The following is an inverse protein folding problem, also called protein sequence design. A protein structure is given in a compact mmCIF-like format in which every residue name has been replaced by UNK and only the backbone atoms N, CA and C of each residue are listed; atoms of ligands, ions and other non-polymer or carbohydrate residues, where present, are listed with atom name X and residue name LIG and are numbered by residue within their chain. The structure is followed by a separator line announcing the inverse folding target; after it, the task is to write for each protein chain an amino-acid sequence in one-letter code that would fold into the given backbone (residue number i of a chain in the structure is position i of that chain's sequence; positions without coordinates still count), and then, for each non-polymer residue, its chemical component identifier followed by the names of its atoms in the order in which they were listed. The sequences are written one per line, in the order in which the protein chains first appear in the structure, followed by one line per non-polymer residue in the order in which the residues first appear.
data_IF_240235266068
#
_entry.id   IF_240235266068
#
_cell.length_a   1.000
_cell.length_b   1.000
_cell.length_c   1.000
_cell.angle_alpha   90.00
_cell.angle_beta   90.00
_cell.angle_gamma   90.00
#
_symmetry.space_group_name_H-M   'P 1'
#
loop_
_entity.id
_entity.type
_entity.pdbx_description
1 polymer ?
#
# COMPACT_ATOMS: atom_id res chain seq x y z
N UNK A 1 5.61 -7.69 0.92
CA UNK A 1 4.47 -7.09 -0.10
C UNK A 1 3.96 -5.37 -0.09
N UNK A 2 3.49 -4.87 1.26
CA UNK A 2 3.78 -3.44 1.12
C UNK A 2 4.95 -2.68 0.48
N UNK A 3 6.04 -3.23 0.04
CA UNK A 3 7.10 -2.03 -0.57
C UNK A 3 6.85 -2.44 -1.99
N UNK A 4 6.45 -3.82 -1.92
CA UNK A 4 5.57 -4.21 -4.09
C UNK A 4 4.35 -3.11 -4.20
N UNK A 5 4.13 -3.08 -3.28
CA UNK A 5 2.41 -1.76 -3.72
C UNK A 5 2.98 -0.05 -3.70
N UNK A 6 4.16 -0.16 -2.77
CA UNK A 6 4.94 1.56 -3.05
C UNK A 6 5.70 1.54 -4.43
N UNK A 7 5.92 0.17 -4.67
CA UNK A 7 7.03 0.40 -5.91
C UNK A 7 6.06 0.16 -7.15
N UNK A 8 4.55 -0.14 -7.00
CA UNK A 8 3.47 -0.10 -8.07
C UNK A 8 2.99 1.50 -8.32
N UNK A 9 3.35 2.32 -8.10
CA UNK A 9 3.31 4.07 -7.83
C UNK A 9 4.52 4.25 -8.80
N UNK A 10 5.13 3.87 -9.45
CA UNK A 10 5.61 3.82 -11.10
C UNK A 10 4.77 3.65 -12.01
N UNK A 11 3.80 2.74 -11.75
CA UNK A 11 2.68 2.93 -12.67
C UNK A 11 1.82 3.61 -12.57
N UNK A 12 1.32 4.13 -11.31
CA UNK A 12 -0.67 4.83 -11.27
C UNK A 12 -0.41 5.80 -11.99
N UNK A 13 0.50 6.91 -12.67
CA UNK A 13 0.43 7.64 -13.70
C UNK A 13 -0.29 7.46 -14.94
N UNK A 14 0.82 6.19 -15.53
CA UNK A 14 0.59 5.63 -16.67
C UNK A 14 -1.20 4.57 -16.26
N UNK A 15 -1.03 4.09 -15.73
CA UNK A 15 -2.61 2.86 -15.66
C UNK A 15 -3.54 4.24 -15.16
N UNK A 16 -3.63 5.26 -14.62
CA UNK A 16 -4.60 6.34 -15.12
C UNK A 16 -5.06 6.84 -15.96
N UNK A 17 -3.63 7.07 -17.37
CA UNK A 17 -4.37 7.94 -18.40
C UNK A 17 -4.77 6.80 -19.01
N UNK A 18 -4.31 5.65 -18.48
CA UNK A 18 -5.22 4.23 -19.89
C UNK A 18 -6.61 4.46 -18.93
N UNK A 19 -6.91 4.76 -17.77
CA UNK A 19 -8.39 4.71 -17.01
C UNK A 19 -8.86 5.63 -17.85
N UNK A 20 -8.56 6.73 -18.28
CA UNK A 20 -9.02 7.85 -19.03
C UNK A 20 -8.66 9.47 -18.35
N UNK A 21 -8.09 9.21 -17.34
CA UNK A 21 -7.66 10.37 -16.04
C UNK A 21 -6.65 11.23 -17.20
N UNK A 22 -6.86 12.98 -17.41
CA UNK A 22 -5.47 13.33 -17.85
C UNK A 22 -4.53 13.52 -17.28
N UNK A 23 -2.92 13.72 -17.44
CA UNK A 23 -1.90 13.42 -16.92
C UNK A 23 -1.99 14.86 -15.93
N UNK A 24 -2.36 15.91 -15.82
CA UNK A 24 -2.12 17.01 -14.96
C UNK A 24 -2.91 16.66 -13.60
N UNK A 25 -4.18 15.93 -13.72
CA UNK A 25 -5.45 15.28 -12.67
C UNK A 25 -4.96 14.35 -12.38
N UNK A 26 -3.76 13.22 -12.72
CA UNK A 26 -3.74 11.92 -12.23
C UNK A 26 -2.42 12.17 -11.72
N UNK A 27 -1.37 13.04 -12.09
CA UNK A 27 -0.61 13.59 -11.01
C UNK A 27 -0.74 14.46 -9.87
N UNK A 28 -1.71 14.86 -9.87
CA UNK A 28 -2.91 15.62 -8.87
C UNK A 28 -3.01 14.71 -7.21
N UNK A 29 -3.74 13.41 -8.43
CA UNK A 29 -4.29 12.17 -7.14
C UNK A 29 -3.19 11.79 -6.65
N UNK A 30 -1.63 11.63 -7.33
CA UNK A 30 -0.73 11.04 -6.72
C UNK A 30 -0.08 11.94 -5.59
N UNK A 31 0.32 13.00 -5.96
CA UNK A 31 0.59 14.02 -5.11
C UNK A 31 -0.50 14.40 -3.87
N UNK A 32 -1.56 14.44 -3.84
CA UNK A 32 -2.27 14.09 -2.71
C UNK A 32 -2.11 12.94 -1.78
N UNK A 33 -1.84 11.51 -2.84
CA UNK A 33 -2.00 10.82 -1.90
C UNK A 33 -0.19 10.40 -1.08
N UNK A 34 0.60 11.34 -1.30
CA UNK A 34 1.70 11.70 -0.95
C UNK A 34 1.71 12.52 0.79
N UNK A 35 0.76 13.28 0.51
CA UNK A 35 -0.05 14.10 1.72
C UNK A 35 -0.48 13.00 2.93
N UNK A 36 -1.46 12.54 2.38
CA UNK A 36 -1.43 11.23 2.82
C UNK A 36 -0.76 10.56 4.00
N UNK A 37 0.60 9.96 3.03
CA UNK A 37 1.39 9.41 3.50
C UNK A 37 2.62 10.34 4.83
N UNK A 38 2.42 11.74 4.80
CA UNK A 38 2.57 12.23 5.48
C UNK A 38 1.99 12.24 6.66
N UNK A 39 0.56 12.48 6.67
CA UNK A 39 -0.05 12.63 7.64
C UNK A 39 -0.29 11.32 8.33
N UNK A 40 -0.20 10.24 7.63
CA UNK A 40 -0.19 8.72 8.31
C UNK A 40 1.22 8.62 9.33
N UNK A 41 2.11 8.72 9.02
CA UNK A 41 3.40 9.11 9.70
C UNK A 41 3.39 9.55 11.00
N UNK A 42 3.21 10.89 10.98
CA UNK A 42 2.43 11.78 12.15
C UNK A 42 1.55 11.40 12.65
N UNK A 43 0.60 10.85 12.64
CA UNK A 43 -0.50 10.54 13.43
C UNK A 43 0.09 9.38 14.14
N UNK A 44 0.81 8.36 13.38
CA UNK A 44 1.23 7.02 14.25
C UNK A 44 1.72 6.98 14.60
N UNK A 45 3.04 8.03 14.64
CA UNK A 45 3.92 8.44 15.68
C UNK A 45 3.26 8.94 16.66
N UNK A 46 2.07 9.52 17.08
CA UNK A 46 1.71 10.09 18.16
C UNK A 46 0.93 8.97 18.97
N UNK A 47 0.42 7.86 17.98
CA UNK A 47 -0.43 6.63 18.73
C UNK A 47 -0.17 5.27 19.25
N UNK A 48 0.97 5.28 18.47
CA UNK A 48 1.88 3.95 18.92
C UNK A 48 2.43 3.59 19.90
N UNK A 49 2.74 4.82 21.02
CA UNK A 49 2.93 4.78 22.67
C UNK A 49 1.68 4.39 23.08
N UNK A 50 0.40 4.79 22.45
CA UNK A 50 -1.02 4.24 23.52
C UNK A 50 -1.61 2.72 23.03
N UNK A 51 -1.34 2.33 21.91
CA UNK A 51 -1.94 1.50 21.45
C UNK A 51 -1.07 0.01 21.15
N UNK A 52 -1.47 -0.79 20.69
CA UNK A 52 -0.99 -2.00 20.32
C UNK A 52 -0.54 -1.97 18.94
N UNK A 53 0.91 -2.17 18.95
CA UNK A 53 1.46 -1.27 17.69
C UNK A 53 1.09 -2.96 16.29
N UNK A 54 0.93 -4.17 16.53
CA UNK A 54 0.11 -5.01 16.14
C UNK A 54 -1.09 -4.61 15.63
N UNK A 55 -1.90 -4.38 16.07
CA UNK A 55 -3.16 -3.99 15.93
C UNK A 55 -3.30 -2.66 14.68
N UNK A 56 -2.53 -1.76 15.44
CA UNK A 56 -2.34 -0.54 14.09
C UNK A 56 -1.66 -0.76 13.20
N UNK A 57 -0.96 -2.14 13.13
CA UNK A 57 -0.38 -2.35 11.53
C UNK A 57 -1.50 -3.01 10.91
N UNK A 58 -2.17 -3.58 11.77
CA UNK A 58 -3.15 -4.39 11.04
C UNK A 58 -4.28 -3.26 10.28
N UNK A 59 -4.81 -2.56 11.31
CA UNK A 59 -5.41 -0.60 10.66
C UNK A 59 -5.12 -0.43 9.37
N UNK A 60 -2.94 -0.12 9.54
CA UNK A 60 -2.72 0.13 8.63
C UNK A 60 -2.62 -0.59 7.35
N UNK A 61 -2.56 -1.73 7.22
CA UNK A 61 -2.97 -3.04 5.58
C UNK A 61 -4.33 -2.53 5.81
N UNK A 62 -4.84 -2.77 6.27
CA UNK A 62 -6.89 -2.61 5.62
C UNK A 62 -6.81 -1.44 5.09
N UNK A 63 -6.29 -0.28 5.60
CA UNK A 63 -6.26 1.36 4.95
C UNK A 63 -5.53 1.15 3.69
N UNK A 64 -4.36 0.77 3.21
CA UNK A 64 -3.89 0.24 2.24
C UNK A 64 -4.56 -0.60 1.14
N UNK A 65 -5.18 -1.41 1.80
CA UNK A 65 -5.76 -2.65 1.13
C UNK A 65 -7.26 -1.67 0.38
N UNK A 66 -7.82 -1.59 1.11
CA UNK A 66 -9.05 -0.23 0.84
C UNK A 66 -8.42 1.09 -0.57
N UNK A 67 -7.71 1.27 -0.32
CA UNK A 67 -6.39 2.54 -1.10
C UNK A 67 -6.08 1.83 -2.75
N UNK A 68 -5.95 0.56 -2.75
CA UNK A 68 -5.80 -0.18 -3.93
C UNK A 68 -7.07 -0.30 -4.62
N UNK A 69 -8.08 -1.15 -3.51
CA UNK A 69 -9.02 -0.99 -4.33
C UNK A 69 -10.05 -0.11 -4.71
N UNK A 70 -9.44 1.08 -4.27
CA UNK A 70 -9.93 2.31 -4.92
C UNK A 70 -9.17 2.45 -6.70
N UNK A 71 -8.46 2.25 -6.66
CA UNK A 71 -7.55 2.08 -8.15
C UNK A 71 -8.03 1.21 -9.22
N UNK A 72 -8.53 0.02 -8.56
CA UNK A 72 -9.46 -1.23 -9.21
C UNK A 72 -10.86 -0.33 -9.79
N UNK A 73 -11.59 0.45 -8.76
CA UNK A 73 -12.53 0.93 -9.18
C UNK A 73 -12.43 2.22 -10.13
N UNK A 74 -11.84 2.80 -9.95
CA UNK A 74 -11.31 3.70 -11.12
C UNK A 74 -10.98 3.27 -12.24
N UNK A 75 -10.48 2.18 -12.58
CA UNK A 75 -9.98 1.35 -14.26
C UNK A 75 -11.25 0.61 -14.52
N UNK A 76 -12.41 0.47 -13.59
CA UNK A 76 -13.73 -0.48 -14.26
C UNK A 76 -14.72 0.70 -14.98
N UNK A 77 -14.51 -0.15 -16.31
CA UNK A 77 -15.12 0.15 -17.36
C UNK A 77 -17.07 0.52 -17.23
N UNK A 78 -17.52 -0.44 -16.03
CA UNK A 78 -19.16 -0.74 -16.37
C UNK A 78 -19.57 0.96 -15.78
N UNK A 79 -20.92 1.15 -16.49
CA UNK A 79 -21.63 1.99 -16.64
C UNK A 79 -21.93 2.64 -14.92
N UNK A 80 -22.36 1.50 -14.16
CA UNK A 80 -22.59 1.51 -12.49
C UNK A 80 -21.42 2.10 -11.78
N UNK A 81 -20.18 2.03 -12.28
CA UNK A 81 -19.07 2.73 -11.67
C UNK A 81 -18.88 3.81 -12.22
N UNK A 82 -19.17 4.91 -13.09
CA UNK A 82 -18.84 5.97 -13.15
C UNK A 82 -18.83 6.98 -11.81
N UNK A 83 -20.30 6.74 -11.37
CA UNK A 83 -20.39 7.40 -10.11
C UNK A 83 -19.46 7.12 -9.04
N UNK A 84 -19.04 5.79 -9.22
CA UNK A 84 -17.98 5.26 -8.14
C UNK A 84 -16.60 5.67 -8.48
N UNK A 85 -16.23 6.39 -9.53
CA UNK A 85 -15.14 6.91 -10.19
C UNK A 85 -14.61 8.16 -8.78
N UNK A 86 -14.74 8.77 -8.62
CA UNK A 86 -14.89 9.66 -7.70
C UNK A 86 -14.81 9.24 -5.98
N UNK A 87 -15.05 8.10 -5.73
CA UNK A 87 -15.13 7.39 -4.71
C UNK A 87 -13.82 6.74 -4.53
N UNK A 88 -13.31 5.83 -6.06
CA UNK A 88 -11.88 5.33 -5.80
C UNK A 88 -10.95 6.10 -5.93
N UNK A 89 -11.34 7.39 -6.36
CA UNK A 89 -10.00 8.22 -6.14
C UNK A 89 -10.24 8.77 -4.69
N UNK A 90 -11.06 9.21 -3.63
CA UNK A 90 -11.24 9.46 -2.61
C UNK A 90 -10.40 8.43 -1.59
N UNK A 91 -10.54 7.17 -1.66
CA UNK A 91 -10.16 6.04 -1.41
C UNK A 91 -8.81 5.84 -1.50
N UNK A 92 -8.19 6.14 -2.80
CA UNK A 92 -6.70 5.97 -3.13
C UNK A 92 -6.18 7.29 -2.23
N UNK A 93 -6.32 8.75 -2.54
CA UNK A 93 -6.18 9.25 -1.58
C UNK A 93 -6.01 9.51 -0.31
N UNK A 94 -7.29 9.10 -0.01
CA UNK A 94 -6.81 9.39 1.56
C UNK A 94 -6.20 7.58 2.14
N UNK A 95 -7.00 6.59 1.70
CA UNK A 95 -6.43 5.49 2.64
C UNK A 95 -5.40 4.86 1.95
N UNK A 96 -4.88 4.89 1.05
CA UNK A 96 -3.51 4.32 0.30
C UNK A 96 -2.62 5.25 0.92
N UNK A 97 -2.13 6.61 0.70
CA UNK A 97 -1.60 7.24 1.41
C UNK A 97 -1.76 6.90 3.23
N UNK A 98 -2.56 7.27 3.77
CA UNK A 98 -2.83 6.91 5.15
C UNK A 98 -2.04 5.48 5.32
N UNK A 99 -2.99 4.40 4.86
CA UNK A 99 -2.00 3.30 5.71
C UNK A 99 -0.98 3.06 4.93
N UNK A 100 -0.35 3.57 3.80
CA UNK A 100 1.42 3.24 3.75
C UNK A 100 1.88 4.07 4.85
N UNK A 101 2.13 5.51 5.14
CA UNK A 101 2.38 6.17 5.84
C UNK A 101 2.76 5.44 7.17
N UNK A 102 1.43 5.33 7.62
CA UNK A 102 1.45 4.42 9.18
C UNK A 102 2.41 3.20 9.12
N UNK A 103 2.26 2.49 8.14
CA UNK A 103 2.71 1.46 7.95
C UNK A 103 4.30 0.56 8.14
N UNK A 104 5.28 2.14 7.66
CA UNK A 104 6.62 2.32 7.52
C UNK A 104 7.13 2.29 8.79
N UNK A 105 6.49 2.76 9.86
CA UNK A 105 7.30 3.10 11.19
C UNK A 105 6.87 2.07 11.92
N UNK A 106 5.96 1.57 11.79
CA UNK A 106 5.00 0.33 12.47
C UNK A 106 5.63 -0.78 12.64
N UNK A 107 6.08 -1.10 11.59
CA UNK A 107 6.87 -2.59 11.20
C UNK A 107 8.08 -2.02 11.68
N UNK A 108 8.80 -1.02 11.36
CA UNK A 108 9.80 -0.97 12.22
C UNK A 108 10.41 -1.44 13.86
N UNK A 109 9.02 0.15 14.57
CA UNK A 109 9.26 -0.52 15.79
C UNK A 109 8.89 -1.94 16.18
N UNK A 110 7.60 -2.71 15.43
CA UNK A 110 7.54 -4.05 15.50
C UNK A 110 8.16 -5.14 15.55
N UNK A 111 9.02 -4.99 14.55
CA UNK A 111 10.58 -4.93 14.37
C UNK A 111 11.47 -5.37 15.72
N UNK A 112 11.87 -4.39 16.12
CA UNK A 112 12.42 -3.76 17.65
C UNK A 112 12.24 -4.31 18.49
N UNK A 113 10.56 -4.66 18.74
CA UNK A 113 9.63 -5.30 19.77
C UNK A 113 9.85 -6.75 19.77
N UNK A 114 10.05 -7.25 18.48
CA UNK A 114 10.30 -8.86 18.39
C UNK A 114 11.75 -9.32 18.56
N UNK A 115 12.68 -8.78 17.62
CA UNK A 115 13.89 -8.96 18.08
C UNK A 115 14.95 -7.94 19.01
N UNK A 116 14.72 -7.50 19.74
CA UNK A 116 15.50 -6.28 20.56
C UNK A 116 16.12 -5.16 19.87
N UNK A 117 16.67 -4.62 20.55
CA UNK A 117 16.96 -3.22 20.11
C UNK A 117 19.03 -3.55 19.77
N UNK A 118 19.19 -4.75 20.37
CA UNK A 118 20.53 -5.08 19.81
C UNK A 118 20.62 -4.98 18.73
N UNK A 119 20.03 -6.13 17.88
CA UNK A 119 19.93 -6.75 16.48
C UNK A 119 19.45 -5.85 15.64
N UNK A 120 18.40 -4.79 16.49
CA UNK A 120 17.69 -3.61 15.33
C UNK A 120 18.49 -3.63 13.91
N UNK A 121 19.57 -2.91 13.81
CA UNK A 121 20.06 -2.71 12.88
C UNK A 121 19.84 -3.91 12.08
N UNK A 122 20.45 -5.04 11.95
CA UNK A 122 20.44 -5.76 10.92
C UNK A 122 18.79 -6.36 10.97
N UNK A 123 18.17 -6.52 11.75
CA UNK A 123 16.86 -6.44 11.09
C UNK A 123 16.50 -5.92 10.27
N UNK A 124 15.96 -4.74 10.72
CA UNK A 124 16.16 -3.43 9.46
C UNK A 124 16.51 -3.82 8.37
N UNK A 125 17.64 -4.16 8.49
CA UNK A 125 18.77 -4.41 7.11
C UNK A 125 18.13 -5.42 6.38
N UNK A 126 17.66 -6.88 6.64
CA UNK A 126 17.16 -7.70 6.19
C UNK A 126 15.66 -7.55 5.77
N UNK A 127 14.60 -6.81 6.84
CA UNK A 127 13.18 -6.19 6.42
C UNK A 127 13.48 -5.78 5.04
N UNK A 128 14.51 -4.74 4.80
CA UNK A 128 14.47 -3.74 3.69
C UNK A 128 15.24 -4.54 2.57
N UNK A 129 15.97 -5.51 2.60
CA UNK A 129 16.38 -6.45 1.66
C UNK A 129 15.17 -7.08 1.40
N UNK A 130 14.63 -8.04 1.80
CA UNK A 130 13.63 -8.43 1.54
C UNK A 130 12.43 -7.73 0.57
N UNK A 131 12.05 -6.83 1.68
CA UNK A 131 11.28 -5.55 0.78
C UNK A 131 11.81 -4.96 -0.89
N UNK A 132 13.18 -4.65 -0.79
CA UNK A 132 13.84 -4.59 -1.90
C UNK A 132 13.19 -5.81 -2.81
N UNK A 133 13.68 -6.77 -3.02
CA UNK A 133 13.58 -7.72 -3.70
C UNK A 133 12.30 -8.22 -3.79
N UNK A 134 11.15 -8.07 -3.08
CA UNK A 134 9.59 -7.88 -3.85
C UNK A 134 9.28 -6.54 -4.43
N UNK A 135 9.68 -5.42 -4.26
CA UNK A 135 9.72 -3.82 -4.79
C UNK A 135 10.31 -3.92 -6.31
N UNK A 136 11.37 -4.70 -6.20
CA UNK A 136 11.76 -4.92 -7.71
C UNK A 136 10.64 -5.48 -8.62
N UNK A 137 10.30 -7.14 -7.79
CA UNK A 137 9.57 -8.00 -8.74
C UNK A 137 7.74 -7.08 -9.43
N UNK A 138 7.84 -6.15 -8.32
CA UNK A 138 6.20 -5.99 -8.56
C UNK A 138 5.94 -4.95 -9.75
N UNK A 139 6.98 -4.08 -10.39
CA UNK A 139 6.87 -3.58 -11.34
C UNK A 139 7.06 -4.62 -12.71
N UNK A 140 7.65 -5.51 -12.42
CA UNK A 140 7.66 -6.48 -13.39
C UNK A 140 6.45 -7.35 -14.04
N UNK A 141 5.83 -8.00 -12.40
CA UNK A 141 4.49 -8.24 -12.35
C UNK A 141 3.57 -7.57 -13.31
N UNK A 142 3.15 -5.99 -12.72
CA UNK A 142 2.11 -5.11 -13.34
C UNK A 142 2.68 -5.03 -14.53
N UNK A 143 3.68 -5.09 -15.40
CA UNK A 143 3.95 -4.85 -16.93
C UNK A 143 3.63 -6.37 -17.49
N UNK A 144 4.12 -7.74 -17.01
CA UNK A 144 3.93 -8.75 -17.28
C UNK A 144 1.77 -9.03 -17.40
N UNK A 145 1.13 -8.44 -15.99
CA UNK A 145 -0.13 -8.72 -15.98
C UNK A 145 -0.51 -8.00 -17.48
N UNK A 146 -0.42 -6.60 -17.53
CA UNK A 146 -0.77 -5.69 -18.58
C UNK A 146 -0.40 -6.57 -20.32
N UNK A 147 0.68 -7.05 -20.72
CA UNK A 147 1.06 -7.58 -21.63
C UNK A 147 0.43 -9.26 -21.55
N UNK A 148 -0.25 -9.72 -20.64
CA UNK A 148 -1.19 -10.83 -20.68
C UNK A 148 -2.52 -10.55 -21.23
N UNK A 149 -3.18 -9.47 -20.35
CA UNK A 149 -4.33 -9.55 -20.44
C UNK A 149 -5.21 -8.32 -21.13
N UNK A 150 -3.95 -7.34 -21.14
CA UNK A 150 -3.86 -5.79 -22.24
C UNK A 150 -4.66 -4.58 -21.16
N UNK A 151 -5.15 -5.53 -19.74
CA UNK A 151 -4.84 -4.19 -19.05
C UNK A 151 -4.57 -4.32 -17.58
N UNK A 152 -4.47 -3.35 -17.09
CA UNK A 152 -3.63 -2.73 -15.59
C UNK A 152 -4.57 -3.29 -14.54
N UNK A 153 -5.89 -3.37 -14.42
CA UNK A 153 -6.85 -3.35 -13.75
C UNK A 153 -6.43 -4.84 -12.80
N UNK A 154 -6.15 -5.51 -13.75
CA UNK A 154 -5.80 -7.03 -13.28
C UNK A 154 -4.74 -7.36 -12.24
N UNK A 155 -3.88 -6.27 -12.77
CA UNK A 155 -2.68 -6.35 -11.98
C UNK A 155 -2.93 -5.47 -9.90
N UNK A 156 -3.80 -4.50 -9.87
CA UNK A 156 -4.23 -4.00 -9.17
C UNK A 156 -5.29 -4.93 -8.26
N UNK A 157 -5.72 -6.01 -9.02
CA UNK A 157 -6.62 -7.24 -8.25
C UNK A 157 -5.92 -8.15 -7.50
N UNK A 158 -4.64 -8.73 -8.22
CA UNK A 158 -3.67 -9.18 -7.98
C UNK A 158 -2.74 -8.73 -6.56
N UNK A 159 -2.94 -7.35 -6.40
CA UNK A 159 -2.08 -6.80 -5.20
C UNK A 159 -3.10 -6.48 -4.40
N UNK A 160 -3.89 -6.07 -4.49
CA UNK A 160 -5.56 -6.21 -3.58
C UNK A 160 -5.32 -7.35 -2.74
N UNK A 161 -5.48 -8.70 -3.81
CA UNK A 161 -5.60 -9.93 -2.90
C UNK A 161 -4.69 -10.64 -2.07
N UNK A 162 -3.40 -10.28 -2.95
CA UNK A 162 -1.75 -10.14 -1.66
C UNK A 162 -2.27 -9.64 -0.59
N UNK A 163 -2.61 -8.54 -0.63
CA UNK A 163 -2.51 -7.26 0.62
C UNK A 163 -3.65 -7.89 1.43
N UNK A 164 -4.88 -8.65 0.96
CA UNK A 164 -5.29 -9.04 2.10
C UNK A 164 -5.35 -10.03 3.00
N UNK A 165 -4.45 -10.72 1.69
CA UNK A 165 -3.19 -12.06 2.43
C UNK A 165 -2.67 -11.54 3.81
N UNK A 166 -2.04 -10.61 3.77
CA UNK A 166 -1.12 -10.29 4.40
C UNK A 166 -1.74 -9.74 5.81
N UNK A 167 -3.17 -9.20 5.84
CA UNK A 167 -3.71 -9.18 7.15
C UNK A 167 -3.45 -10.27 8.24
N UNK A 168 -4.04 -11.27 8.21
CA UNK A 168 -3.96 -12.31 9.00
C UNK A 168 -2.92 -13.24 9.39
N UNK A 169 -2.10 -12.61 8.76
CA UNK A 169 -0.69 -12.70 8.74
C UNK A 169 -0.09 -12.06 9.94
N UNK A 170 -0.50 -10.71 9.99
CA UNK A 170 0.41 -9.55 10.97
C UNK A 170 -0.85 -10.45 12.29
N UNK A 171 -1.88 -10.76 12.13
CA UNK A 171 -3.20 -11.53 13.34
C UNK A 171 -1.67 -12.60 13.74
N UNK A 172 -1.79 -13.32 13.10
CA UNK A 172 -1.11 -14.63 13.66
C UNK A 172 0.56 -14.53 14.16
N UNK A 173 0.99 -12.94 14.01
CA UNK A 173 2.55 -12.83 14.33
C UNK A 173 2.08 -12.93 16.40
N UNK A 174 3.28 -14.12 16.83
CA UNK A 174 2.94 -14.04 18.38
C UNK A 174 4.64 -13.66 18.74
N UNK A 175 4.66 -12.99 19.77
CA UNK A 175 5.46 -12.71 20.56
C UNK A 175 5.91 -13.80 21.57
N UNK A 176 7.42 -14.20 21.14
CA UNK A 176 7.62 -15.24 21.90
C UNK A 176 8.05 -14.60 23.24
N UNK A 177 7.02 -15.01 24.63
CA UNK A 177 8.00 -14.87 25.77
C UNK A 177 9.33 -15.10 25.82
#
# INVERSE_FOLDING_TARGET
ISQAVFTSNLFHLTSFKEFGLTTAFAATIIGLSWWGDILGRVVVGFITDKYDRKFLLTISFSLLTLGILGVSIIGSESEFILFNRNLGIILFIIFFGLGFGSSVPLRLTLAADYFGRKNYGSMVGILNTVGAVFGTLSPLLVGLTKDFTGDYIYAYYILTFMMIFTIPLVISLRKNN
#
